data_IF_520074712118
#
_entry.id   IF_520074712118
#
_cell.length_a   1.000
_cell.length_b   1.000
_cell.length_c   1.000
_cell.angle_alpha   90.00
_cell.angle_beta   90.00
_cell.angle_gamma   90.00
#
_symmetry.space_group_name_H-M   'P 1'
#
loop_
_entity.id
_entity.type
_entity.pdbx_description
1 polymer ?
#
# COMPACT_ATOMS: atom_id res chain seq x y z
N UNK A 1 -8.88 -8.87 22.76
CA UNK A 1 -7.73 -7.61 22.75
C UNK A 1 -7.01 -7.58 20.98
N UNK A 2 -6.54 -6.03 21.09
CA UNK A 2 -6.21 -5.90 19.49
C UNK A 2 -5.12 -5.72 19.64
N UNK A 3 -3.80 -6.02 19.01
CA UNK A 3 -2.20 -5.80 19.16
C UNK A 3 -2.07 -4.61 17.48
N UNK A 4 -1.12 -3.85 17.94
CA UNK A 4 -0.63 -3.40 16.65
C UNK A 4 0.88 -3.86 16.06
N UNK A 5 0.55 -4.36 14.98
CA UNK A 5 1.75 -5.27 14.30
C UNK A 5 2.54 -4.34 13.46
N UNK A 6 2.38 -3.29 13.25
CA UNK A 6 3.32 -2.20 12.62
C UNK A 6 2.91 -0.66 12.64
N UNK A 7 3.85 0.29 12.28
CA UNK A 7 3.10 1.46 11.71
C UNK A 7 4.43 2.03 10.80
N UNK A 8 3.49 2.55 9.74
CA UNK A 8 4.56 3.84 8.62
C UNK A 8 4.09 4.81 8.97
N UNK A 9 4.90 5.70 9.22
CA UNK A 9 4.58 7.67 9.52
C UNK A 9 5.17 8.26 8.33
N UNK A 10 4.51 9.44 8.27
CA UNK A 10 5.22 10.25 7.81
C UNK A 10 4.54 11.62 8.70
N UNK A 11 5.18 12.05 9.34
CA UNK A 11 4.44 12.87 10.34
C UNK A 11 4.06 14.28 10.18
N UNK A 12 3.40 14.56 10.79
CA UNK A 12 2.15 15.54 9.89
C UNK A 12 1.23 15.55 8.86
N UNK A 13 1.67 14.70 7.98
CA UNK A 13 0.87 14.25 6.50
C UNK A 13 0.10 12.96 6.85
N UNK A 14 0.90 11.74 6.73
CA UNK A 14 -0.15 10.59 7.26
C UNK A 14 0.56 9.23 8.04
N UNK A 15 -0.21 8.70 8.43
CA UNK A 15 0.37 7.31 8.94
C UNK A 15 -0.55 6.20 8.70
N UNK A 16 0.48 5.07 8.31
CA UNK A 16 -0.87 3.55 8.10
C UNK A 16 -0.15 2.84 9.54
N UNK A 17 -1.74 2.07 10.15
CA UNK A 17 -1.73 1.41 11.14
C UNK A 17 -1.85 -0.11 10.72
N UNK A 18 -1.53 -1.15 10.57
CA UNK A 18 -1.81 -2.54 10.66
C UNK A 18 -1.66 -3.12 12.03
N UNK A 19 -3.46 -3.62 12.39
CA UNK A 19 -4.04 -4.46 13.20
C UNK A 19 -4.53 -5.82 13.18
N UNK A 20 -4.41 -6.03 14.40
CA UNK A 20 -4.61 -8.24 14.42
C UNK A 20 -5.24 -8.10 15.81
N UNK A 21 -6.51 -8.67 15.56
CA UNK A 21 -7.29 -9.08 16.79
C UNK A 21 -6.97 -10.33 17.36
N UNK A 22 -6.57 -10.84 18.57
CA UNK A 22 -5.87 -11.58 19.36
C UNK A 22 -7.50 -13.00 19.45
N UNK A 23 -8.24 -12.33 19.38
CA UNK A 23 -9.40 -13.25 19.95
C UNK A 23 -10.62 -12.87 18.36
N UNK A 24 -11.07 -14.26 18.33
CA UNK A 24 -12.12 -14.09 17.11
C UNK A 24 -13.36 -13.14 17.81
N UNK A 25 -14.17 -13.26 16.82
CA UNK A 25 -15.05 -12.07 16.87
C UNK A 25 -14.84 -10.96 17.29
N UNK A 26 -13.57 -10.75 17.62
CA UNK A 26 -13.67 -8.81 17.61
C UNK A 26 -13.06 -8.28 16.27
N UNK A 27 -13.26 -7.41 15.99
CA UNK A 27 -13.24 -6.78 14.57
C UNK A 27 -11.92 -5.55 15.18
N UNK A 28 -10.72 -5.74 14.52
CA UNK A 28 -9.65 -4.75 14.93
C UNK A 28 -9.76 -3.50 14.60
N UNK A 29 -10.27 -3.42 13.19
CA UNK A 29 -10.39 -1.86 12.71
C UNK A 29 -11.11 -1.40 13.60
N UNK A 30 -12.85 -1.67 13.63
CA UNK A 30 -13.55 -1.25 14.68
C UNK A 30 -13.17 -0.87 15.60
N UNK A 31 -12.48 -1.85 16.78
CA UNK A 31 -11.70 -1.59 18.21
C UNK A 31 -11.28 -0.16 18.12
N UNK A 32 -10.52 -0.02 17.13
CA UNK A 32 -9.68 1.28 16.96
C UNK A 32 -10.04 2.55 16.73
N UNK A 33 -11.46 2.65 15.58
CA UNK A 33 -11.97 3.82 15.18
C UNK A 33 -12.80 4.20 16.07
N UNK A 34 -13.64 3.21 16.85
CA UNK A 34 -14.64 3.79 17.82
C UNK A 34 -16.09 4.10 17.15
N UNK A 35 -17.01 4.17 17.73
CA UNK A 35 -18.00 4.69 17.45
C UNK A 35 -17.91 5.89 16.44
N UNK A 36 -18.31 5.64 15.36
CA UNK A 36 -18.56 7.09 14.44
C UNK A 36 -16.92 7.76 13.73
N UNK A 37 -15.86 6.34 14.19
CA UNK A 37 -14.56 7.15 14.36
C UNK A 37 -14.34 8.23 15.43
N UNK A 38 -14.98 8.33 16.06
CA UNK A 38 -14.48 9.17 17.95
C UNK A 38 -13.17 8.76 18.66
N UNK A 39 -12.44 7.65 18.43
CA UNK A 39 -11.14 7.16 18.95
C UNK A 39 -9.99 7.90 18.15
N UNK A 40 -10.74 7.16 16.50
CA UNK A 40 -8.83 7.41 15.44
C UNK A 40 -9.03 9.51 15.59
N UNK A 41 -10.31 9.87 15.27
CA UNK A 41 -10.53 11.19 15.41
C UNK A 41 -9.87 12.11 16.66
N UNK A 42 -9.98 11.94 17.65
CA UNK A 42 -9.15 12.07 18.75
C UNK A 42 -7.52 12.17 18.79
N UNK A 43 -7.14 11.24 18.23
CA UNK A 43 -5.69 11.02 18.02
C UNK A 43 -5.65 12.16 16.33
N UNK A 44 -6.20 12.33 15.50
CA UNK A 44 -5.57 12.78 14.25
C UNK A 44 -5.79 14.79 14.43
N UNK A 45 -6.77 14.87 15.96
CA UNK A 45 -6.84 16.32 16.23
C UNK A 45 -5.55 16.36 17.42
N UNK A 46 -4.92 15.30 17.68
CA UNK A 46 -3.73 15.76 18.37
C UNK A 46 -2.56 15.69 17.83
N UNK A 47 -2.46 14.68 16.42
CA UNK A 47 -1.51 15.17 15.67
C UNK A 47 -1.55 16.28 14.74
N UNK A 48 -2.48 17.10 14.92
CA UNK A 48 -2.41 18.43 14.03
C UNK A 48 -3.00 18.13 12.71
N UNK A 49 -3.78 17.31 12.65
CA UNK A 49 -4.70 16.49 11.55
C UNK A 49 -3.98 15.37 10.66
N UNK A 50 -2.74 15.18 10.81
CA UNK A 50 -2.18 14.01 10.53
C UNK A 50 -3.16 12.87 9.78
N UNK A 51 -3.49 12.50 8.55
CA UNK A 51 -4.69 11.47 8.16
C UNK A 51 -3.96 10.07 8.77
N UNK A 52 -4.77 8.69 9.56
CA UNK A 52 -4.66 8.01 10.35
C UNK A 52 -5.49 6.72 8.96
N UNK A 53 -4.58 5.97 8.39
CA UNK A 53 -5.39 4.69 7.80
C UNK A 53 -5.43 3.53 8.57
N UNK A 54 -6.38 3.24 9.18
CA UNK A 54 -6.19 1.79 10.15
C UNK A 54 -6.36 0.56 9.04
N UNK A 55 -4.99 -0.23 9.08
CA UNK A 55 -5.91 -1.85 7.91
C UNK A 55 -5.66 -2.93 8.94
N UNK A 56 -6.30 -3.74 8.14
CA UNK A 56 -5.95 -5.44 9.19
C UNK A 56 -4.80 -6.27 8.64
N UNK A 57 -3.99 -6.54 9.49
CA UNK A 57 -2.90 -7.54 9.38
C UNK A 57 -3.12 -8.51 9.09
N UNK A 58 -2.71 -9.08 7.74
CA UNK A 58 -2.47 -10.70 8.11
C UNK A 58 -1.24 -11.49 7.92
N UNK A 59 -1.15 -12.72 7.91
CA UNK A 59 0.09 -13.32 7.89
C UNK A 59 0.38 -13.88 6.21
N UNK A 60 -1.12 -13.61 5.59
CA UNK A 60 -0.88 -13.87 3.86
C UNK A 60 -0.25 -12.86 3.19
N UNK A 61 0.42 -12.25 2.59
CA UNK A 61 1.05 -11.38 2.04
C UNK A 61 0.58 -10.69 1.07
N UNK A 62 0.05 -11.65 0.60
CA UNK A 62 -1.21 -11.01 -0.80
C UNK A 62 -1.86 -10.16 0.13
N UNK A 63 -3.09 -10.48 0.95
CA UNK A 63 -4.08 -9.96 1.83
C UNK A 63 -3.68 -8.92 2.51
N UNK A 64 -2.04 -8.91 3.08
CA UNK A 64 -2.04 -7.87 3.58
C UNK A 64 -1.31 -6.47 3.02
N UNK A 65 -0.78 -7.02 2.05
CA UNK A 65 -0.54 -5.94 0.86
C UNK A 65 -1.69 -5.64 0.23
N UNK A 66 -2.85 -6.01 -0.11
CA UNK A 66 -4.02 -5.68 -0.35
C UNK A 66 -4.51 -4.47 0.68
N UNK A 67 -4.37 -5.08 1.69
CA UNK A 67 -4.98 -4.40 3.24
C UNK A 67 -4.49 -3.12 2.93
N UNK A 68 -3.09 -3.14 3.06
CA UNK A 68 -2.16 -2.09 3.22
C UNK A 68 -2.07 -0.74 2.23
N UNK A 69 -2.37 -1.45 0.26
CA UNK A 69 -3.31 -0.07 -0.05
C UNK A 69 -4.46 0.71 0.06
N UNK A 70 -5.46 0.47 0.66
CA UNK A 70 -6.62 1.14 1.34
C UNK A 70 -5.81 2.61 1.67
N UNK A 71 -6.98 3.30 0.92
CA UNK A 71 -8.65 3.63 0.97
C UNK A 71 -8.76 2.71 -1.01
N UNK A 72 -6.99 2.38 -1.59
CA UNK A 72 -7.30 2.43 -3.11
C UNK A 72 -8.02 0.76 -3.29
N UNK A 73 -9.12 0.47 -3.60
CA UNK A 73 -9.62 -1.16 -4.34
C UNK A 73 -8.53 -1.85 -4.74
N UNK A 74 -7.95 -3.25 -4.56
CA UNK A 74 -6.60 -3.88 -5.43
C UNK A 74 -8.06 -5.00 -5.68
N UNK A 75 -7.78 -5.18 -6.89
CA UNK A 75 -8.36 -5.99 -8.03
C UNK A 75 -7.10 -7.74 -7.93
N UNK A 76 -5.84 -7.51 -7.60
CA UNK A 76 -4.88 -8.46 -7.56
C UNK A 76 -3.57 -8.24 -7.16
N UNK A 77 -3.40 -9.05 -6.70
CA UNK A 77 -2.08 -9.05 -5.78
C UNK A 77 -1.03 -10.04 -6.45
N UNK A 78 0.37 -9.63 -7.00
CA UNK A 78 0.91 -10.88 -7.53
C UNK A 78 2.14 -11.03 -6.69
N UNK A 79 2.62 -11.94 -6.21
CA UNK A 79 4.24 -12.14 -5.08
C UNK A 79 5.27 -12.55 -5.92
N UNK A 80 6.12 -11.45 -6.04
CA UNK A 80 7.12 -12.05 -6.75
C UNK A 80 8.51 -12.40 -5.79
N UNK A 81 9.39 -13.04 -6.23
CA UNK A 81 10.96 -12.73 -5.87
C UNK A 81 11.10 -11.57 -5.04
N UNK A 82 11.97 -11.93 -3.88
CA UNK A 82 13.36 -10.54 -3.19
C UNK A 82 12.00 -9.69 -2.41
N UNK A 83 10.96 -10.34 -1.68
CA UNK A 83 10.26 -9.27 -1.55
C UNK A 83 9.78 -8.34 -2.48
N UNK A 84 9.24 -8.50 -3.62
CA UNK A 84 8.19 -7.06 -4.67
C UNK A 84 7.22 -8.27 -4.59
N UNK A 85 6.10 -7.11 -4.70
CA UNK A 85 4.52 -7.32 -5.07
C UNK A 85 4.36 -6.38 -6.09
N UNK A 86 3.89 -7.12 -7.64
CA UNK A 86 2.81 -6.42 -8.28
C UNK A 86 1.28 -6.10 -7.26
N UNK A 87 0.63 -5.27 -7.69
CA UNK A 87 -0.68 -4.66 -7.33
C UNK A 87 -1.46 -3.92 -8.02
N UNK A 88 -2.09 -4.56 -8.98
CA UNK A 88 -3.45 -4.72 -9.75
C UNK A 88 -4.69 -3.54 -9.03
N UNK A 89 -4.83 -2.40 -9.66
CA UNK A 89 -5.61 -1.94 -9.10
C UNK A 89 -6.91 -1.55 -10.46
N UNK A 90 -8.18 -0.87 -10.43
CA UNK A 90 -9.00 -0.73 -11.72
C UNK A 90 -8.10 0.77 -11.78
N UNK A 91 -8.70 1.55 -13.13
CA UNK A 91 -7.76 2.10 -13.50
C UNK A 91 -8.33 3.63 -13.02
N UNK A 92 -9.48 3.96 -12.47
CA UNK A 92 -10.30 4.79 -11.51
C UNK A 92 -9.53 5.11 -10.43
N UNK A 93 -9.02 3.72 -9.49
CA UNK A 93 -8.39 3.49 -8.37
C UNK A 93 -6.81 4.02 -8.59
N UNK A 94 -6.40 4.13 -9.92
CA UNK A 94 -4.47 3.79 -10.03
C UNK A 94 -4.31 5.41 -9.21
N UNK A 95 -4.64 6.34 -9.41
CA UNK A 95 -4.28 7.88 -8.85
C UNK A 95 -4.37 7.62 -7.41
N UNK A 96 -5.03 7.21 -6.80
CA UNK A 96 -5.58 6.69 -5.29
C UNK A 96 -4.61 6.18 -4.52
N UNK A 97 -4.52 4.85 -5.19
CA UNK A 97 -3.41 3.58 -4.76
C UNK A 97 -2.20 4.10 -5.04
N UNK A 98 -1.55 4.72 -5.37
CA UNK A 98 -0.15 5.46 -5.62
C UNK A 98 -0.18 6.78 -4.74
N UNK A 99 -1.20 7.62 -4.55
CA UNK A 99 -1.69 8.58 -3.92
C UNK A 99 -0.76 9.74 -4.08
N UNK A 100 -0.76 11.06 -3.32
CA UNK A 100 0.18 12.37 -3.40
C UNK A 100 1.47 11.72 -3.55
N UNK A 101 2.34 12.52 -4.56
CA UNK A 101 3.67 11.92 -4.58
C UNK A 101 4.06 10.55 -4.19
N UNK A 102 3.37 9.43 -4.57
CA UNK A 102 3.28 7.82 -4.22
C UNK A 102 3.26 7.66 -2.94
N UNK A 103 2.82 8.87 -1.98
CA UNK A 103 2.99 8.71 -0.42
C UNK A 103 2.24 7.09 0.08
N UNK A 104 0.98 6.58 -0.24
CA UNK A 104 0.25 6.11 -0.05
C UNK A 104 1.08 4.44 -0.35
N UNK A 105 1.11 4.15 -1.78
CA UNK A 105 2.36 3.08 -2.09
C UNK A 105 3.62 2.85 -1.02
N UNK A 106 3.84 4.55 -0.49
CA UNK A 106 5.29 4.58 0.10
C UNK A 106 5.23 4.21 1.30
N UNK A 107 4.00 4.80 2.11
CA UNK A 107 3.65 4.09 3.49
C UNK A 107 3.57 2.60 3.40
N UNK A 108 2.69 1.86 2.30
CA UNK A 108 2.05 0.63 2.14
C UNK A 108 3.05 -0.22 2.19
N UNK A 109 4.30 -0.18 1.55
CA UNK A 109 5.32 -0.86 1.31
C UNK A 109 6.18 -0.73 2.78
N UNK A 110 6.56 0.17 3.44
CA UNK A 110 6.80 0.50 4.92
C UNK A 110 5.98 -0.08 5.78
N UNK A 111 5.09 0.24 5.59
CA UNK A 111 4.21 -0.91 6.81
C UNK A 111 4.63 -2.56 6.84
N UNK A 112 4.59 -3.04 5.45
CA UNK A 112 4.19 -4.24 5.05
C UNK A 112 5.93 -4.79 4.95
N UNK A 113 6.71 -4.32 4.81
CA UNK A 113 8.18 -4.59 4.36
C UNK A 113 8.07 -5.18 3.04
N UNK A 114 7.44 -4.76 1.99
CA UNK A 114 7.58 -5.20 0.49
C UNK A 114 7.67 -4.26 -0.45
N UNK A 115 8.64 -4.64 -1.35
CA UNK A 115 8.53 -3.75 -2.43
C UNK A 115 7.63 -3.55 -3.48
N UNK A 116 6.31 -2.24 -3.68
CA UNK A 116 5.25 -2.51 -4.19
C UNK A 116 5.32 -1.81 -5.30
N UNK A 117 4.79 -2.26 -6.68
CA UNK A 117 4.31 -1.61 -7.67
C UNK A 117 3.09 -1.73 -8.13
N UNK A 118 2.57 -0.38 -8.39
CA UNK A 118 1.02 -0.80 -8.75
C UNK A 118 0.84 -0.12 -10.16
N UNK A 119 -0.22 -1.04 -10.86
CA UNK A 119 -0.53 -0.77 -12.00
C UNK A 119 -2.31 -1.04 -11.96
N UNK A 120 -2.61 -0.24 -13.48
CA UNK A 120 -3.82 -0.42 -13.97
C UNK A 120 -4.42 -2.11 -14.64
N UNK A 121 -4.74 -2.55 -14.12
CA UNK A 121 -5.57 -4.02 -14.24
C UNK A 121 -5.34 -4.40 -15.65
N UNK A 122 -6.07 -3.46 -16.98
CA UNK A 122 -6.02 -3.36 -18.20
C UNK A 122 -4.53 -2.96 -18.69
N UNK A 123 -3.29 -2.87 -18.13
CA UNK A 123 -2.13 -2.74 -18.86
C UNK A 123 -0.93 -4.23 -18.85
N UNK A 124 -1.62 -5.53 -17.76
CA UNK A 124 -0.71 -6.31 -17.73
C UNK A 124 -0.59 -7.56 -19.03
N UNK A 125 -1.94 -7.46 -19.78
CA UNK A 125 -1.76 -8.27 -21.16
C UNK A 125 -0.97 -8.17 -21.78
N UNK A 126 -0.38 -7.21 -21.55
CA UNK A 126 0.66 -6.90 -22.84
C UNK A 126 2.25 -6.81 -22.18
N UNK A 127 3.06 -7.00 -21.44
CA UNK A 127 4.30 -7.04 -20.64
C UNK A 127 4.71 -7.97 -19.87
N UNK A 128 4.34 -8.88 -20.10
CA UNK A 128 5.05 -10.58 -20.27
C UNK A 128 5.98 -10.54 -21.48
N UNK A 129 7.27 -9.76 -21.58
CA UNK A 129 8.14 -9.93 -23.30
C UNK A 129 9.46 -9.40 -22.61
N UNK A 130 10.47 -10.14 -21.94
CA UNK A 130 11.44 -10.27 -22.26
C UNK A 130 12.17 -8.86 -21.98
N UNK A 131 13.34 -9.13 -20.96
CA UNK A 131 14.36 -7.97 -20.73
C UNK A 131 15.31 -8.35 -21.70
N UNK A 132 15.93 -7.37 -22.94
CA UNK A 132 17.13 -7.15 -23.21
C UNK A 132 17.31 -5.88 -23.51
N UNK A 133 18.22 -5.14 -22.72
CA UNK A 133 19.10 -4.15 -23.16
C UNK A 133 20.42 -4.74 -24.23
N UNK A 134 20.95 -3.83 -24.94
CA UNK A 134 22.32 -3.21 -24.46
C UNK A 134 22.13 -1.50 -24.92
N UNK A 135 23.14 -1.07 -24.08
CA UNK A 135 23.68 0.20 -24.00
C UNK A 135 24.93 -0.22 -25.13
N UNK A 136 24.70 1.47 -25.93
CA UNK A 136 25.68 1.35 -27.28
C UNK A 136 25.64 2.99 -27.81
N UNK A 137 26.90 3.39 -27.49
CA UNK A 137 26.95 5.12 -27.93
C UNK A 137 26.80 4.86 -29.60
N UNK A 138 26.77 6.74 -29.82
CA UNK A 138 27.21 7.09 -30.80
C UNK A 138 28.20 6.64 -31.72
N UNK A 139 28.37 6.98 -33.06
CA UNK A 139 29.13 8.08 -33.77
C UNK A 139 28.29 8.26 -35.14
N UNK A 140 28.41 9.49 -35.32
CA UNK A 140 28.48 10.14 -37.04
C UNK A 140 29.25 10.30 -37.18
N UNK A 141 29.22 9.53 -38.57
CA UNK A 141 29.73 10.17 -39.78
C UNK A 141 29.66 10.64 -40.80
N UNK A 142 29.70 11.74 -41.19
CA UNK A 142 29.36 12.50 -42.40
C UNK A 142 29.98 11.73 -43.92
N UNK A 143 28.73 12.06 -45.03
CA UNK A 143 29.39 11.73 -46.45
C UNK A 143 28.83 12.88 -47.17
#
# INVERSE_FOLDING_TARGET
QVEIKSIAREAGSRTKIAVLAKAEGIDPIGSMVGQRGTRVMAVINELGGEKIDIVEYSDEPEKYIANAISPAKVSEVKIMPKNKALVLVPEDQLSLAIGRDGQNVRLAAKLTGWKIDVRAAEKVAASEGGESRPEGREEKVKK
#
